data_IF_901063365975
#
_entry.id   IF_901063365975
#
_cell.length_a   1.000
_cell.length_b   1.000
_cell.length_c   1.000
_cell.angle_alpha   90.00
_cell.angle_beta   90.00
_cell.angle_gamma   90.00
#
_symmetry.space_group_name_H-M   'P 1'
#
loop_
_entity.id
_entity.type
_entity.pdbx_description
1 polymer ?
#
# COMPACT_ATOMS: atom_id res chain seq x y z
N UNK A 1 -4.72 7.55 0.21
CA UNK A 1 -3.94 7.23 -0.60
C UNK A 1 -3.34 7.38 -2.15
N UNK A 2 -2.31 6.75 -2.50
CA UNK A 2 -2.05 6.55 -4.27
C UNK A 2 -1.65 5.18 -4.34
N UNK A 3 -3.04 4.97 -4.83
CA UNK A 3 -2.93 3.52 -5.15
C UNK A 3 -2.45 3.37 -6.75
N UNK A 4 -2.30 4.01 -7.26
CA UNK A 4 -1.44 3.86 -8.83
C UNK A 4 -0.34 3.72 -8.35
N UNK A 5 -0.12 4.92 -7.52
CA UNK A 5 1.85 4.59 -7.53
C UNK A 5 2.17 2.92 -6.75
N UNK A 6 1.48 2.75 -5.73
CA UNK A 6 1.51 1.07 -5.17
C UNK A 6 0.97 0.15 -5.99
N UNK A 7 -0.01 -0.08 -7.01
CA UNK A 7 0.11 -0.86 -7.96
C UNK A 7 1.67 -0.59 -8.98
N UNK A 8 1.74 0.35 -9.45
CA UNK A 8 3.15 0.33 -9.83
C UNK A 8 4.55 -0.49 -9.42
N UNK A 9 4.53 -0.09 -7.85
CA UNK A 9 6.00 -0.62 -7.19
C UNK A 9 5.09 -2.06 -6.74
N UNK A 10 4.37 -2.63 -7.04
CA UNK A 10 3.86 -3.82 -6.86
C UNK A 10 4.19 -4.63 -8.16
N UNK A 11 4.06 -3.99 -9.80
CA UNK A 11 4.28 -4.45 -10.78
C UNK A 11 5.64 -4.54 -11.05
N UNK A 12 6.62 -3.53 -10.42
CA UNK A 12 7.81 -3.64 -10.65
C UNK A 12 8.68 -4.63 -9.94
N UNK A 13 7.91 -5.36 -8.72
CA UNK A 13 8.23 -6.45 -7.70
C UNK A 13 7.74 -8.00 -8.62
N UNK A 14 6.87 -7.81 -9.32
CA UNK A 14 6.58 -8.96 -10.19
C UNK A 14 5.48 -9.66 -8.63
N UNK A 15 4.92 -8.77 -8.06
CA UNK A 15 3.73 -8.82 -6.61
C UNK A 15 2.10 -8.92 -7.35
N UNK A 16 1.50 -9.35 -7.01
CA UNK A 16 0.12 -8.96 -6.97
C UNK A 16 -0.71 -8.71 -6.07
N UNK A 17 -2.22 -8.20 -5.89
CA UNK A 17 -2.62 -7.83 -4.28
C UNK A 17 -3.04 -9.20 -3.44
N UNK A 18 -3.22 -10.36 -4.53
CA UNK A 18 -3.43 -11.92 -4.27
C UNK A 18 -2.22 -12.08 -3.10
N UNK A 19 -0.63 -12.09 -3.85
CA UNK A 19 0.63 -12.60 -2.91
C UNK A 19 0.83 -11.43 -1.91
N UNK A 20 0.67 -9.97 -1.85
CA UNK A 20 0.91 -9.17 -0.92
C UNK A 20 0.22 -9.85 0.02
N UNK A 21 -1.37 -9.39 0.28
CA UNK A 21 -2.46 -9.98 1.02
C UNK A 21 -1.91 -11.41 1.91
N UNK A 22 -1.54 -11.85 0.93
CA UNK A 22 -1.11 -13.47 1.49
C UNK A 22 -0.18 -13.21 2.49
N UNK A 23 0.92 -12.32 1.81
CA UNK A 23 2.26 -11.95 3.20
C UNK A 23 1.71 -10.71 4.11
N UNK A 24 0.98 -10.38 4.16
CA UNK A 24 0.59 -9.45 5.15
C UNK A 24 -0.35 -10.24 6.21
N UNK A 25 -1.05 -11.10 5.60
CA UNK A 25 -1.82 -11.92 6.98
C UNK A 25 -3.23 -11.02 6.44
N UNK A 26 -3.55 -11.07 5.56
CA UNK A 26 -4.92 -10.27 5.39
C UNK A 26 -5.69 -11.10 4.36
N UNK A 27 -7.13 -10.66 4.14
CA UNK A 27 -7.73 -11.06 2.92
C UNK A 27 -7.54 -10.39 1.99
N UNK A 28 -7.89 -10.45 0.69
CA UNK A 28 -7.97 -10.14 -0.74
C UNK A 28 -8.49 -8.84 -0.54
N UNK A 29 -10.09 -9.31 0.17
CA UNK A 29 -11.02 -8.38 0.25
C UNK A 29 -10.36 -7.61 1.63
N UNK A 30 -9.92 -7.79 2.64
CA UNK A 30 -10.00 -6.69 3.53
C UNK A 30 -8.33 -5.51 2.99
N UNK A 31 -7.69 -6.56 2.13
CA UNK A 31 -6.42 -5.27 1.45
C UNK A 31 -6.89 -4.31 0.52
N UNK A 32 -7.86 -5.03 -0.62
CA UNK A 32 -8.81 -3.94 -1.29
C UNK A 32 -9.24 -2.89 -1.16
N UNK A 33 -9.85 -2.84 0.50
CA UNK A 33 -10.70 -2.63 1.20
C UNK A 33 -9.81 -1.07 1.86
N UNK A 34 -8.22 -1.60 2.26
CA UNK A 34 -7.95 -0.13 2.35
C UNK A 34 -7.14 0.31 1.19
N UNK A 35 -6.79 -0.58 -0.02
CA UNK A 35 -6.24 0.19 -1.23
C UNK A 35 -7.11 0.98 -1.50
N UNK A 36 -8.53 0.98 -1.61
CA UNK A 36 -9.33 1.52 -2.26
C UNK A 36 -10.09 2.26 -0.96
N UNK A 37 -9.80 2.49 0.03
CA UNK A 37 -10.47 3.73 1.37
C UNK A 37 -11.56 3.69 1.51
N UNK A 38 -12.11 2.33 1.62
CA UNK A 38 -13.79 1.82 1.61
C UNK A 38 -13.94 1.84 3.67
N UNK A 39 -14.88 1.84 3.67
CA UNK A 39 -15.63 1.78 5.43
C UNK A 39 -14.49 2.05 6.00
N UNK A 40 -13.91 3.10 5.63
CA UNK A 40 -12.89 3.48 6.52
C UNK A 40 -11.89 2.93 7.14
N UNK A 41 -11.33 1.92 5.72
CA UNK A 41 -10.02 1.40 5.87
C UNK A 41 -8.98 1.79 5.45
N UNK A 42 -7.98 2.12 6.21
CA UNK A 42 -6.66 2.70 5.81
C UNK A 42 -5.95 1.45 6.08
N UNK A 43 -4.44 1.66 5.98
CA UNK A 43 -3.49 0.99 6.27
C UNK A 43 -2.83 1.74 7.92
N UNK A 44 -2.72 0.94 8.54
CA UNK A 44 -2.01 0.86 9.60
C UNK A 44 0.02 1.42 9.52
N UNK A 45 0.25 1.72 10.92
CA UNK A 45 1.45 2.17 10.68
C UNK A 45 2.37 0.86 10.66
N UNK A 46 2.17 -0.33 11.45
CA UNK A 46 2.86 -1.46 11.00
C UNK A 46 2.38 -2.22 9.56
N UNK A 47 1.50 -1.96 8.90
CA UNK A 47 0.96 -2.53 7.55
C UNK A 47 1.71 -1.69 6.87
N UNK A 48 1.93 -0.31 7.02
CA UNK A 48 2.42 0.53 6.14
C UNK A 48 3.90 0.13 6.41
N UNK A 49 4.64 0.16 6.98
CA UNK A 49 6.08 -0.60 7.77
C UNK A 49 6.65 -2.07 6.86
N UNK A 50 5.21 -2.69 6.74
CA UNK A 50 5.68 -4.05 6.32
C UNK A 50 5.73 -3.99 4.61
N UNK A 51 4.97 -2.91 4.17
CA UNK A 51 5.10 -2.77 2.53
C UNK A 51 6.23 -1.63 2.14
N UNK A 52 6.52 -1.00 2.98
CA UNK A 52 7.60 -0.28 2.84
C UNK A 52 9.86 -1.41 2.74
N UNK A 53 9.25 -1.89 3.92
CA UNK A 53 9.93 -3.09 3.76
C UNK A 53 9.87 -4.38 3.02
N UNK A 54 8.72 -4.80 2.50
CA UNK A 54 8.92 -5.22 1.51
C UNK A 54 9.32 -5.09 0.34
N UNK A 55 8.82 -4.25 -0.37
CA UNK A 55 9.40 -2.83 -1.78
C UNK A 55 10.78 -2.21 -1.19
N UNK A 56 11.14 -2.31 -0.81
CA UNK A 56 12.38 -1.62 -0.19
C UNK A 56 12.19 -0.02 -0.38
N UNK A 57 11.21 0.69 0.06
CA UNK A 57 10.37 2.32 -0.35
C UNK A 57 11.54 2.62 0.36
N UNK A 58 12.07 4.01 -0.42
CA UNK A 58 12.50 4.97 0.05
C UNK A 58 11.69 5.86 0.82
N UNK A 59 12.03 6.93 2.06
CA UNK A 59 11.30 7.82 2.53
C UNK A 59 10.06 8.32 1.19
N UNK A 60 10.19 9.23 0.31
CA UNK A 60 9.81 10.06 0.04
C UNK A 60 8.80 8.96 -1.23
N UNK A 61 9.12 7.77 -1.79
CA UNK A 61 8.56 6.70 -2.25
C UNK A 61 7.35 6.30 -1.27
N UNK A 62 7.50 5.85 0.15
CA UNK A 62 6.54 6.04 1.15
C UNK A 62 5.51 7.35 1.36
N UNK A 63 5.88 8.57 1.54
CA UNK A 63 5.10 9.25 1.64
C UNK A 63 4.33 9.79 0.28
N UNK A 64 4.60 9.61 -1.14
CA UNK A 64 4.30 9.59 -1.99
C UNK A 64 3.10 8.78 -2.26
N UNK A 65 3.00 7.25 -1.81
CA UNK A 65 2.25 6.21 -1.60
C UNK A 65 0.82 6.68 -0.54
N UNK A 66 1.41 6.96 0.41
CA UNK A 66 0.53 6.79 1.66
C UNK A 66 -0.18 7.99 2.25
N UNK A 67 0.71 9.28 1.37
CA UNK A 67 0.14 10.25 2.28
C UNK A 67 -0.10 11.50 1.01
N UNK A 68 -0.25 10.59 -0.08
CA UNK A 68 -0.31 12.03 -1.16
C UNK A 68 -1.02 12.84 -1.46
N UNK A 69 -2.73 12.50 -0.45
CA UNK A 69 -3.60 13.62 -0.64
C UNK A 69 -2.67 14.86 0.67
N UNK A 70 -1.96 14.81 1.56
CA UNK A 70 -1.43 15.95 2.18
C UNK A 70 -0.57 16.79 1.63
N UNK A 71 -0.32 16.48 0.49
CA UNK A 71 1.05 17.39 -0.72
C UNK A 71 -0.24 18.19 -1.50
N UNK A 72 -1.49 18.34 -1.58
CA UNK A 72 -2.23 19.05 -2.34
C UNK A 72 -2.59 20.34 -1.16
N UNK A 73 -1.57 21.74 -1.56
CA UNK A 73 -2.45 22.68 -0.50
C UNK A 73 -3.51 23.83 -1.37
#
# INVERSE_FOLDING_TARGET
MNKTLLASVMVKNKDTQSTLASAMGLSLSRLNAKINERDDAAFTQSEMAFIINRYKLSSDEAMSIFFSSLVAS
#
